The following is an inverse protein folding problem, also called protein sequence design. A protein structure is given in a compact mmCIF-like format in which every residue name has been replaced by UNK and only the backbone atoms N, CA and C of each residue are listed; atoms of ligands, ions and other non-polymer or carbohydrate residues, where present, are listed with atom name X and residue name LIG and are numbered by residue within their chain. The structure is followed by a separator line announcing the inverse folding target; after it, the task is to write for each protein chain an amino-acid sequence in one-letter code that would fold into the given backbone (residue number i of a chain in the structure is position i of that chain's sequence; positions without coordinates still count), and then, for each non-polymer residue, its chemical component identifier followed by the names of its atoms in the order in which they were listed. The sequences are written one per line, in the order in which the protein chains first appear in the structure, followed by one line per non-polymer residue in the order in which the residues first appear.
data_IF_984019806239
#
_entry.id   IF_984019806239
#
_cell.length_a   1.000
_cell.length_b   1.000
_cell.length_c   1.000
_cell.angle_alpha   90.00
_cell.angle_beta   90.00
_cell.angle_gamma   90.00
#
_symmetry.space_group_name_H-M   'P 1'
#
loop_
_entity.id
_entity.type
_entity.pdbx_description
1 polymer ?
#
# COMPACT_ATOMS: atom_id res chain seq x y z
N UNK A 1 -18.30 16.54 -13.04
CA UNK A 1 -17.30 16.38 -12.24
C UNK A 1 -16.61 15.31 -11.88
N UNK A 2 -15.28 14.79 -11.93
CA UNK A 2 -14.77 13.35 -11.41
C UNK A 2 -15.34 12.75 -10.67
N UNK A 3 -15.93 13.28 -9.40
CA UNK A 3 -16.91 12.31 -8.38
C UNK A 3 -18.05 11.94 -9.11
N UNK A 4 -19.17 12.31 -10.21
CA UNK A 4 -20.17 12.29 -10.37
C UNK A 4 -21.07 10.83 -10.04
N UNK A 5 -19.84 9.60 -10.56
CA UNK A 5 -19.38 8.05 -10.22
C UNK A 5 -19.45 7.42 -9.19
N UNK A 6 -19.01 8.36 -8.45
CA UNK A 6 -18.49 8.02 -6.99
C UNK A 6 -19.06 7.77 -5.80
N UNK A 7 -20.22 6.96 -5.38
CA UNK A 7 -20.98 7.10 -4.36
C UNK A 7 -20.26 7.55 -3.38
N UNK A 8 -19.07 6.70 -3.21
CA UNK A 8 -18.20 6.92 -2.01
C UNK A 8 -17.08 8.32 -1.64
N UNK A 9 -17.70 9.15 -2.60
CA UNK A 9 -16.48 10.19 -2.73
C UNK A 9 -17.31 11.48 -1.69
N UNK A 10 -16.42 11.68 -0.38
CA UNK A 10 -16.83 12.77 0.35
C UNK A 10 -17.34 13.85 -0.07
N UNK A 11 -17.52 14.35 -1.29
CA UNK A 11 -17.97 15.49 -1.88
C UNK A 11 -19.57 15.35 -1.90
N UNK A 12 -19.77 14.13 -2.46
CA UNK A 12 -20.65 13.11 -2.87
C UNK A 12 -21.97 13.24 -1.40
N UNK A 13 -21.11 12.93 -0.75
CA UNK A 13 -21.58 12.72 0.95
C UNK A 13 -21.99 13.71 1.59
N UNK A 14 -21.32 14.91 1.27
CA UNK A 14 -21.41 16.01 1.87
C UNK A 14 -21.74 16.82 1.45
N UNK A 15 -22.33 17.08 0.26
CA UNK A 15 -22.62 17.65 -0.94
C UNK A 15 -21.88 18.80 -1.15
N UNK A 16 -20.89 19.32 -0.12
CA UNK A 16 -20.12 20.80 0.13
C UNK A 16 -18.29 20.09 -0.34
N UNK A 17 -18.41 20.51 -1.56
CA UNK A 17 -17.04 20.55 -2.45
C UNK A 17 -16.17 21.52 -2.03
N UNK A 18 -16.24 23.22 -1.47
CA UNK A 18 -15.50 23.45 -1.06
C UNK A 18 -14.77 23.50 0.57
N UNK A 19 -15.69 22.52 1.29
CA UNK A 19 -15.28 22.13 2.67
C UNK A 19 -14.70 21.40 2.01
N UNK A 20 -14.80 20.29 1.55
CA UNK A 20 -13.83 19.06 1.25
C UNK A 20 -12.53 19.43 0.64
N UNK A 21 -12.50 20.79 -0.21
CA UNK A 21 -11.03 21.19 -0.22
C UNK A 21 -10.27 22.13 0.43
N UNK A 22 -10.94 22.55 1.44
CA UNK A 22 -10.27 23.32 2.44
C UNK A 22 -9.91 22.47 3.84
N UNK A 23 -10.68 21.73 4.00
CA UNK A 23 -10.34 20.79 4.96
C UNK A 23 -9.35 19.53 4.08
N UNK A 24 -9.01 19.43 3.01
CA UNK A 24 -7.74 18.82 2.58
C UNK A 24 -6.62 19.42 2.18
N UNK A 25 -6.79 20.70 1.96
CA UNK A 25 -5.67 21.66 2.25
C UNK A 25 -5.02 21.77 3.85
N UNK A 26 -6.01 22.01 4.66
CA UNK A 26 -5.38 21.90 6.31
C UNK A 26 -4.78 20.77 6.72
N UNK A 27 -5.44 19.44 6.29
CA UNK A 27 -4.80 18.52 6.76
C UNK A 27 -3.27 18.61 6.13
N UNK A 28 -3.00 18.89 4.73
CA UNK A 28 -1.76 18.80 3.91
C UNK A 28 -1.01 20.27 4.54
N UNK A 29 -1.36 21.11 4.75
CA UNK A 29 -0.51 22.18 5.45
C UNK A 29 -0.18 21.71 6.78
N UNK A 30 -0.62 21.55 7.71
CA UNK A 30 -0.80 20.75 8.95
C UNK A 30 0.30 19.03 8.93
N UNK A 31 0.38 18.45 8.05
CA UNK A 31 1.31 17.61 7.56
C UNK A 31 2.83 18.11 7.47
N UNK A 32 2.76 19.15 6.65
CA UNK A 32 3.90 19.67 6.45
C UNK A 32 4.43 20.55 7.35
N UNK A 33 3.71 21.08 8.28
CA UNK A 33 4.41 22.10 9.05
C UNK A 33 4.85 21.13 10.30
N UNK A 34 4.17 19.94 10.20
CA UNK A 34 4.39 18.60 11.39
C UNK A 34 6.28 18.22 11.06
N UNK A 35 6.33 17.72 9.66
CA UNK A 35 7.43 17.80 9.12
C UNK A 35 8.61 18.67 9.12
N UNK A 36 8.26 19.56 8.99
CA UNK A 36 9.34 21.16 9.34
C UNK A 36 9.44 20.99 10.33
N UNK A 37 8.43 21.12 11.81
CA UNK A 37 8.80 21.00 13.15
C UNK A 37 9.91 20.03 13.73
N UNK A 38 9.47 18.79 12.99
CA UNK A 38 10.50 17.67 13.10
C UNK A 38 11.95 17.46 13.08
N UNK A 39 11.66 18.27 11.67
CA UNK A 39 13.16 18.38 10.75
C UNK A 39 14.05 19.57 12.09
N UNK A 40 13.19 21.01 12.04
CA UNK A 40 13.85 21.92 13.29
C UNK A 40 14.31 21.39 14.42
N UNK A 41 13.21 20.56 14.91
CA UNK A 41 13.88 20.31 16.16
C UNK A 41 14.36 19.14 16.64
N UNK A 42 14.59 18.37 15.72
CA UNK A 42 15.61 17.16 15.61
C UNK A 42 16.89 18.00 15.32
N UNK A 43 17.56 18.85 14.23
CA UNK A 43 18.15 19.23 13.57
C UNK A 43 19.10 18.35 12.99
N UNK A 44 17.90 17.49 11.93
CA UNK A 44 18.53 16.51 10.83
C UNK A 44 17.28 16.57 9.89
N UNK A 45 17.92 16.13 9.02
CA UNK A 45 17.39 16.43 7.71
C UNK A 45 16.87 14.77 7.35
N UNK A 46 16.84 14.09 7.84
CA UNK A 46 16.73 12.68 7.27
C UNK A 46 15.49 12.10 6.87
N UNK A 47 14.33 12.86 7.76
CA UNK A 47 13.23 12.49 7.75
C UNK A 47 12.35 13.42 6.34
N UNK A 48 12.87 14.64 6.33
CA UNK A 48 12.53 15.43 5.59
C UNK A 48 13.00 14.70 4.55
N UNK A 49 14.25 14.38 3.67
CA UNK A 49 14.40 13.91 2.77
C UNK A 49 14.22 12.23 2.39
N UNK A 50 13.99 11.50 3.30
CA UNK A 50 12.88 10.29 2.89
C UNK A 50 11.23 10.88 2.56
N UNK A 51 10.82 12.07 2.93
CA UNK A 51 9.62 12.06 2.34
C UNK A 51 9.14 12.73 0.79
N UNK A 52 10.51 13.65 1.06
CA UNK A 52 10.93 14.42 -0.45
C UNK A 52 11.17 13.34 -1.48
N UNK A 53 11.68 12.51 -1.18
CA UNK A 53 12.19 11.18 -1.55
C UNK A 53 10.58 10.43 -2.44
N UNK A 54 9.92 10.13 -1.56
CA UNK A 54 8.65 9.69 -1.37
C UNK A 54 7.61 10.74 -2.45
N UNK A 55 7.87 11.60 -2.38
CA UNK A 55 7.29 12.82 -3.20
C UNK A 55 7.57 12.73 -4.66
N UNK A 56 9.23 12.47 -4.72
CA UNK A 56 9.81 12.33 -6.50
C UNK A 56 9.58 11.17 -7.07
N UNK A 57 9.35 10.07 -6.02
CA UNK A 57 8.84 8.82 -6.41
C UNK A 57 7.14 8.95 -6.87
N UNK A 58 6.21 9.14 -6.24
CA UNK A 58 4.78 10.09 -6.41
C UNK A 58 4.96 10.51 -7.77
N UNK A 59 5.72 11.83 -7.82
CA UNK A 59 5.56 12.49 -9.03
C UNK A 59 6.35 11.46 -10.24
N UNK A 60 7.19 10.86 -10.43
CA UNK A 60 8.06 9.94 -11.20
C UNK A 60 6.96 8.72 -11.50
N UNK A 61 6.26 7.91 -10.70
CA UNK A 61 5.09 7.40 -10.87
C UNK A 61 4.01 8.24 -11.90
N UNK A 62 2.99 8.91 -12.03
CA UNK A 62 2.00 9.48 -12.64
C UNK A 62 2.73 10.31 -13.26
N UNK A 63 3.69 11.24 -13.70
CA UNK A 63 3.38 12.59 -14.19
C UNK A 63 4.68 12.39 -15.53
N UNK A 64 4.22 13.62 -16.55
CA UNK A 64 5.65 13.29 -17.41
C UNK A 64 6.80 13.96 -16.50
N UNK A 65 8.20 13.44 -17.44
CA UNK A 65 8.76 12.42 -18.69
C UNK A 65 8.20 11.10 -18.28
N UNK A 66 8.30 10.25 -17.28
CA UNK A 66 8.03 8.72 -16.39
C UNK A 66 7.28 8.32 -16.64
N UNK A 67 6.32 8.75 -16.19
CA UNK A 67 4.69 7.56 -15.80
C UNK A 67 5.08 6.19 -15.34
N UNK A 68 5.67 6.19 -14.65
CA UNK A 68 6.65 4.80 -14.27
C UNK A 68 5.09 3.82 -13.82
N UNK A 69 4.10 4.18 -13.51
CA UNK A 69 2.94 3.24 -12.99
C UNK A 69 2.49 3.03 -14.67
N UNK A 70 2.47 3.52 -15.72
CA UNK A 70 1.85 2.87 -17.13
C UNK A 70 2.84 2.42 -17.39
N UNK A 71 4.35 2.42 -17.28
CA UNK A 71 5.15 1.17 -17.41
C UNK A 71 5.69 -0.38 -16.70
N UNK A 72 4.48 -0.43 -15.98
CA UNK A 72 4.35 -1.38 -14.98
C UNK A 72 5.19 -1.77 -13.56
N UNK A 73 5.35 -0.73 -13.38
CA UNK A 73 6.64 -0.35 -12.16
C UNK A 73 5.82 0.02 -10.56
N UNK A 74 4.17 0.13 -10.96
CA UNK A 74 3.62 0.97 -9.64
C UNK A 74 3.52 -0.36 -8.56
N UNK A 75 3.90 -1.30 -8.78
CA UNK A 75 3.66 -2.06 -7.68
C UNK A 75 4.91 -1.82 -6.79
N UNK A 76 6.30 -2.34 -7.56
CA UNK A 76 7.60 -1.18 -6.81
C UNK A 76 7.67 -0.38 -5.99
N UNK A 77 7.01 0.75 -6.65
CA UNK A 77 7.22 2.17 -6.58
C UNK A 77 6.33 2.13 -5.29
N UNK A 78 5.01 1.49 -5.58
CA UNK A 78 3.85 1.18 -3.74
C UNK A 78 4.61 0.70 -2.85
N UNK A 79 5.67 -0.63 -3.07
CA UNK A 79 5.97 -1.46 -2.12
C UNK A 79 7.36 -0.30 -1.07
N UNK A 80 7.66 0.43 -2.27
CA UNK A 80 8.84 1.25 -1.22
C UNK A 80 8.77 2.39 -0.90
N UNK A 81 7.66 2.92 -1.44
CA UNK A 81 6.93 4.23 -0.84
C UNK A 81 6.21 4.07 0.57
N UNK A 82 5.21 3.05 0.66
CA UNK A 82 4.60 2.99 1.94
C UNK A 82 4.87 1.47 2.76
N UNK A 83 5.55 1.11 2.51
CA UNK A 83 6.76 -0.14 3.27
C UNK A 83 8.06 0.94 4.04
N UNK A 84 9.56 0.73 3.35
CA UNK A 84 10.57 0.59 3.74
C UNK A 84 10.66 2.27 3.65
N UNK A 85 10.26 3.07 2.90
CA UNK A 85 10.28 4.34 3.09
C UNK A 85 9.55 5.06 4.11
N UNK A 86 7.98 5.08 3.91
CA UNK A 86 7.41 5.59 4.95
C UNK A 86 7.63 4.91 6.09
N UNK A 87 7.93 3.80 6.49
CA UNK A 87 7.60 3.46 7.95
C UNK A 87 9.10 3.52 8.76
N UNK A 88 10.62 3.86 7.84
CA UNK A 88 11.56 4.08 8.00
C UNK A 88 11.46 5.75 8.41
N UNK A 89 11.34 6.47 8.03
CA UNK A 89 10.62 8.04 8.24
C UNK A 89 9.55 7.99 9.64
N UNK A 90 8.57 7.30 9.96
CA UNK A 90 7.98 7.29 10.87
C UNK A 90 8.90 7.00 12.43
N UNK A 91 9.72 5.71 12.09
CA UNK A 91 10.63 5.10 13.09
C UNK A 91 11.83 6.21 13.36
N UNK A 92 12.04 6.58 12.54
CA UNK A 92 13.26 7.22 12.70
C UNK A 92 13.12 9.07 13.06
N UNK A 93 11.88 9.47 12.71
CA UNK A 93 11.50 10.56 13.27
C UNK A 93 10.81 10.58 14.82
N UNK A 94 10.75 9.46 15.31
CA UNK A 94 10.52 9.16 16.88
C UNK A 94 12.24 8.06 17.43
N UNK A 95 13.00 7.76 17.20
CA UNK A 95 14.11 7.07 17.62
C UNK A 95 15.60 7.74 17.11
N UNK A 96 15.67 8.65 16.51
CA UNK A 96 16.63 9.04 16.01
C UNK A 96 17.78 8.10 15.48
N UNK A 97 17.31 6.82 15.25
CA UNK A 97 18.06 5.50 14.67
C UNK A 97 17.70 4.63 13.70
N UNK A 98 18.78 4.13 13.18
CA UNK A 98 18.27 2.88 11.88
C UNK A 98 17.47 1.53 12.51
N UNK A 99 16.68 0.81 12.28
CA UNK A 99 16.99 -0.39 13.01
C UNK A 99 16.20 -1.47 11.98
N UNK A 100 16.97 -2.46 11.89
CA UNK A 100 16.71 -3.78 10.76
C UNK A 100 15.35 -4.84 11.15
N UNK A 101 15.35 -4.24 12.43
CA UNK A 101 13.96 -5.10 12.27
C UNK A 101 12.68 -4.48 12.05
N UNK A 102 12.74 -2.66 12.34
CA UNK A 102 11.66 -1.96 11.21
C UNK A 102 11.55 -1.88 10.08
N UNK A 103 12.66 -2.20 9.79
CA UNK A 103 12.91 -2.54 8.15
C UNK A 103 12.37 -3.25 7.33
N UNK A 104 13.14 -4.62 8.33
CA UNK A 104 12.47 -5.90 7.86
C UNK A 104 10.56 -5.52 8.20
N UNK A 105 10.19 -5.22 9.45
CA UNK A 105 8.44 -5.20 9.32
C UNK A 105 7.98 -4.28 8.11
N UNK A 106 8.69 -3.38 7.81
CA UNK A 106 8.55 -2.16 6.47
C UNK A 106 8.51 -3.12 5.43
N UNK A 107 8.78 -3.64 5.00
CA UNK A 107 9.21 -4.78 3.58
C UNK A 107 8.07 -5.69 4.06
N UNK A 108 7.89 -5.82 5.22
CA UNK A 108 6.47 -7.19 4.82
C UNK A 108 5.26 -6.00 5.05
N UNK A 109 4.62 -4.90 5.48
CA UNK A 109 3.98 -3.52 5.45
C UNK A 109 3.62 -3.68 3.92
N UNK A 110 4.94 -3.02 3.34
CA UNK A 110 4.99 -2.59 1.76
C UNK A 110 4.37 -3.82 0.84
N UNK A 111 4.85 -4.91 1.17
CA UNK A 111 4.63 -6.24 0.01
C UNK A 111 2.59 -6.21 0.54
N UNK A 112 2.39 -5.98 1.56
CA UNK A 112 0.70 -6.10 1.36
C UNK A 112 -0.07 -4.97 0.99
N UNK A 113 0.49 -3.98 1.41
CA UNK A 113 0.27 -2.17 0.40
C UNK A 113 0.20 -3.19 -0.65
N UNK A 114 1.39 -3.39 -1.28
CA UNK A 114 1.74 -3.73 -2.67
C UNK A 114 0.52 -4.10 -3.68
N UNK A 115 -0.03 -5.44 -2.95
CA UNK A 115 -0.97 -6.39 -3.08
C UNK A 115 -2.00 -5.67 -3.50
N UNK A 116 -2.45 -4.87 -2.90
CA UNK A 116 -4.08 -3.84 -3.08
C UNK A 116 -3.68 -3.07 -4.26
N UNK A 117 -2.36 -2.72 -4.44
CA UNK A 117 -2.23 -2.31 -6.08
C UNK A 117 -2.69 -3.31 -7.08
N UNK A 118 -2.13 -4.71 -6.93
CA UNK A 118 -1.65 -5.68 -7.83
C UNK A 118 -3.68 -5.74 -7.81
N UNK A 119 -4.24 -5.74 -6.74
CA UNK A 119 -5.95 -6.50 -7.09
C UNK A 119 -6.49 -5.78 -7.68
N UNK A 120 -6.22 -4.15 -7.43
CA UNK A 120 -7.42 -3.08 -8.03
C UNK A 120 -7.41 -3.08 -9.81
N UNK A 121 -5.84 -4.05 -10.13
CA UNK A 121 -5.99 -3.69 -11.59
C UNK A 121 -7.38 -5.04 -12.47
N UNK A 122 -7.37 -5.99 -11.66
CA UNK A 122 -8.27 -7.24 -12.52
C UNK A 122 -9.75 -6.49 -12.75
N UNK A 123 -10.06 -5.40 -12.47
CA UNK A 123 -11.90 -4.96 -12.68
C UNK A 123 -11.54 -4.11 -14.18
N UNK A 124 -10.22 -3.53 -13.97
CA UNK A 124 -9.73 -2.58 -15.15
C UNK A 124 -8.82 -2.21 -15.91
N UNK A 125 -8.68 -3.79 -16.68
CA UNK A 125 -8.05 -4.71 -17.64
C UNK A 125 -8.09 -3.66 -18.97
N UNK A 126 -9.16 -3.37 -19.09
CA UNK A 126 -9.87 -2.96 -20.61
C UNK A 126 -9.17 -1.34 -20.25
N UNK A 127 -9.99 -0.70 -19.22
CA UNK A 127 -9.57 1.23 -18.82
C UNK A 127 -7.50 1.36 -19.14
N UNK A 128 -7.00 0.34 -18.28
CA UNK A 128 -5.81 0.39 -18.11
C UNK A 128 -4.91 0.23 -19.52
N UNK A 129 -5.15 -0.58 -20.30
CA UNK A 129 -5.05 -0.92 -22.13
C UNK A 129 -5.17 -0.23 -22.62
N UNK A 130 -6.41 0.48 -22.58
CA UNK A 130 -6.78 1.51 -23.77
C UNK A 130 -6.18 2.89 -23.26
N UNK A 131 -5.74 3.20 -22.03
CA UNK A 131 -4.97 4.04 -21.64
C UNK A 131 -3.10 3.91 -21.63
N UNK A 132 -2.71 2.74 -22.13
CA UNK A 132 -1.67 2.60 -22.55
C UNK A 132 -0.61 2.21 -21.33
N UNK A 133 -1.42 1.70 -20.45
CA UNK A 133 -0.62 1.31 -19.34
C UNK A 133 -0.46 -0.46 -19.35
N UNK A 134 0.61 -0.32 -19.12
CA UNK A 134 1.34 -2.00 -19.08
C UNK A 134 1.31 -2.50 -17.68
N UNK A 135 0.11 -2.48 -17.37
CA UNK A 135 0.22 -3.27 -15.65
C UNK A 135 0.45 -4.28 -15.25
N UNK A 136 0.43 -5.59 -14.28
CA UNK A 136 1.12 -6.84 -14.35
C UNK A 136 -0.44 -7.40 -14.77
N UNK A 137 -1.51 -7.34 -14.81
CA UNK A 137 -2.28 -7.94 -15.47
C UNK A 137 -2.59 -7.90 -16.90
N UNK A 138 -2.59 -6.54 -16.99
CA UNK A 138 -2.46 -6.33 -19.01
C UNK A 138 -1.59 -7.18 -19.32
N UNK A 139 -0.27 -7.48 -18.95
CA UNK A 139 0.87 -8.11 -19.41
C UNK A 139 0.80 -9.73 -19.31
N UNK A 140 -0.34 -9.97 -18.07
CA UNK A 140 0.13 -11.25 -17.84
C UNK A 140 -1.58 -11.78 -18.09
N UNK A 141 -2.50 -11.30 -18.02
CA UNK A 141 -3.92 -11.06 -18.79
C UNK A 141 -4.26 -11.88 -17.09
N UNK A 142 -5.90 -11.86 -16.70
CA UNK A 142 -6.97 -11.96 -15.96
C UNK A 142 -6.15 -13.33 -15.24
N UNK A 143 -6.26 -14.54 -15.78
CA UNK A 143 -6.23 -16.33 -15.40
C UNK A 143 -5.12 -16.04 -14.74
N UNK A 144 -3.18 -15.74 -15.62
CA UNK A 144 -2.07 -15.99 -15.05
C UNK A 144 -1.91 -15.10 -13.46
N UNK A 145 -2.49 -13.92 -13.54
CA UNK A 145 -2.73 -13.00 -12.35
C UNK A 145 -3.53 -13.66 -11.20
N UNK A 146 -4.71 -14.47 -11.57
CA UNK A 146 -5.22 -15.31 -10.68
C UNK A 146 -4.55 -15.76 -9.57
N UNK A 147 -3.73 -16.78 -10.41
CA UNK A 147 -3.08 -18.24 -10.15
C UNK A 147 -1.34 -17.29 -9.47
N UNK A 148 -1.00 -16.54 -9.74
CA UNK A 148 0.07 -15.45 -9.26
C UNK A 148 -0.35 -15.02 -7.98
N UNK A 149 -1.53 -14.86 -7.40
CA UNK A 149 -2.05 -14.00 -6.53
C UNK A 149 -1.86 -14.52 -5.16
N UNK A 150 -2.37 -16.26 -4.99
CA UNK A 150 -1.85 -17.08 -3.51
C UNK A 150 0.00 -17.38 -3.61
N UNK A 151 0.39 -17.11 -4.25
CA UNK A 151 1.93 -17.06 -4.31
C UNK A 151 2.29 -15.61 -3.86
N UNK A 152 1.67 -14.57 -3.84
CA UNK A 152 1.93 -13.49 -3.18
C UNK A 152 1.73 -13.70 -1.80
N UNK A 153 0.47 -13.85 -1.39
CA UNK A 153 -0.05 -14.06 -0.53
C UNK A 153 0.67 -14.81 0.32
N UNK A 154 1.11 -16.31 -0.30
CA UNK A 154 2.15 -17.13 0.71
C UNK A 154 3.16 -16.24 0.70
N UNK A 155 3.97 -15.82 0.22
CA UNK A 155 5.45 -14.78 0.40
C UNK A 155 4.93 -13.92 1.96
N UNK A 156 4.14 -13.15 1.35
CA UNK A 156 3.85 -12.25 2.39
C UNK A 156 3.35 -12.91 4.04
N UNK A 157 3.20 -14.24 4.13
CA UNK A 157 2.86 -14.86 5.13
C UNK A 157 4.30 -15.50 6.00
N UNK A 158 5.57 -15.82 4.68
CA UNK A 158 6.65 -16.47 4.92
C UNK A 158 7.33 -15.67 5.77
N UNK A 159 7.43 -14.66 4.63
CA UNK A 159 8.37 -13.89 5.51
C UNK A 159 8.75 -13.31 6.62
N UNK A 160 7.38 -12.77 7.43
CA UNK A 160 7.43 -12.47 8.50
C UNK A 160 7.74 -14.06 10.08
N UNK A 161 7.51 -15.21 9.43
CA UNK A 161 7.75 -16.32 9.80
C UNK A 161 9.50 -16.67 9.97
N UNK A 162 9.73 -15.71 8.62
CA UNK A 162 12.08 -16.23 9.03
C UNK A 162 11.99 -15.49 9.61
N UNK A 163 11.40 -13.93 9.95
CA UNK A 163 11.82 -13.34 10.79
C UNK A 163 11.56 -13.85 12.04
N UNK A 164 10.58 -14.33 12.60
CA UNK A 164 10.19 -14.97 14.11
C UNK A 164 11.43 -15.97 13.77
N UNK A 165 12.19 -16.86 13.23
CA UNK A 165 12.62 -18.11 13.88
C UNK A 165 14.37 -17.21 13.27
N UNK A 166 14.39 -16.10 12.46
CA UNK A 166 15.93 -15.21 12.44
C UNK A 166 16.46 -14.69 13.75
N UNK A 167 15.09 -14.59 14.58
CA UNK A 167 15.20 -14.28 16.11
C UNK A 167 14.74 -12.22 15.92
N UNK A 168 14.51 -11.63 14.68
CA UNK A 168 14.59 -10.25 14.18
C UNK A 168 13.20 -10.14 15.07
N UNK A 169 11.89 -11.27 15.03
CA UNK A 169 10.66 -10.60 15.49
C UNK A 169 9.96 -11.53 16.80
N UNK A 170 9.59 -10.91 17.59
CA UNK A 170 8.71 -11.38 18.69
C UNK A 170 7.84 -12.48 18.38
N UNK A 171 7.51 -13.42 18.72
CA UNK A 171 6.72 -14.75 18.40
C UNK A 171 5.62 -14.47 18.30
N UNK A 172 5.18 -13.08 19.22
CA UNK A 172 3.58 -12.53 19.32
C UNK A 172 3.21 -12.05 17.55
N UNK A 173 4.46 -11.26 17.24
CA UNK A 173 4.03 -11.15 15.51
C UNK A 173 2.87 -12.82 14.80
N UNK A 174 3.60 -13.78 15.01
CA UNK A 174 2.67 -15.48 14.63
C UNK A 174 1.47 -14.90 14.17
N UNK A 175 0.84 -13.87 15.35
CA UNK A 175 -0.74 -13.30 15.42
C UNK A 175 -1.47 -13.07 14.37
N UNK A 176 -0.34 -12.60 12.92
CA UNK A 176 -0.92 -12.24 11.71
C UNK A 176 -0.95 -13.61 11.14
N UNK A 177 -1.24 -14.74 11.87
CA UNK A 177 -2.25 -16.05 10.59
C UNK A 177 -3.33 -15.96 11.47
N UNK A 178 -4.13 -15.05 11.94
CA UNK A 178 -4.75 -14.78 12.13
C UNK A 178 -5.96 -14.45 11.42
N UNK A 179 -5.12 -14.01 10.24
CA UNK A 179 -5.51 -13.08 9.04
C UNK A 179 -5.51 -13.89 7.82
N UNK A 180 -5.23 -15.49 7.91
CA UNK A 180 -4.97 -16.41 6.66
C UNK A 180 -6.40 -16.43 6.47
N UNK A 181 -7.58 -16.81 6.99
CA UNK A 181 -8.88 -16.87 6.17
C UNK A 181 -9.43 -15.78 5.45
N UNK A 182 -8.86 -14.54 5.47
CA UNK A 182 -8.94 -13.32 4.73
C UNK A 182 -8.58 -13.43 3.50
N UNK A 183 -6.91 -13.90 3.66
CA UNK A 183 -6.31 -14.37 2.40
C UNK A 183 -6.70 -14.63 1.88
N UNK A 184 -7.44 -16.23 2.20
CA UNK A 184 -7.62 -17.37 1.25
C UNK A 184 -9.39 -16.79 0.69
N UNK A 185 -10.14 -16.43 1.31
CA UNK A 185 -11.24 -15.81 0.44
C UNK A 185 -10.74 -14.63 -0.46
N UNK A 186 -9.74 -13.95 -0.14
CA UNK A 186 -9.52 -12.76 -1.22
C UNK A 186 -8.95 -13.89 -2.73
N UNK A 187 -8.07 -14.72 -2.34
CA UNK A 187 -7.64 -15.59 -3.42
C UNK A 187 -8.48 -16.49 -4.16
N UNK A 188 -9.65 -17.15 -3.47
CA UNK A 188 -10.89 -17.74 -4.12
C UNK A 188 -11.61 -17.01 -4.81
N UNK A 189 -12.02 -15.71 -4.40
CA UNK A 189 -12.49 -14.78 -4.68
C UNK A 189 -12.23 -14.52 -6.21
N UNK A 190 -10.55 -14.16 -6.44
CA UNK A 190 -10.22 -13.59 -7.68
C UNK A 190 -10.38 -14.95 -8.50
N UNK A 191 -9.41 -15.93 -8.19
CA UNK A 191 -9.07 -17.33 -9.25
C UNK A 191 -10.80 -17.82 -9.46
N UNK A 192 -11.86 -17.74 -8.97
CA UNK A 192 -13.40 -17.79 -9.24
C UNK A 192 -13.89 -16.75 -10.18
N UNK A 193 -13.62 -15.57 -9.62
CA UNK A 193 -14.34 -14.49 -10.58
C UNK A 193 -13.27 -13.45 -11.27
N UNK A 194 -12.00 -13.84 -11.96
CA UNK A 194 -11.22 -13.12 -12.80
C UNK A 194 -11.67 -12.64 -13.76
N UNK A 195 -12.78 -13.61 -14.29
CA UNK A 195 -13.14 -12.93 -15.94
C UNK A 195 -14.29 -12.05 -15.75
N UNK A 196 -14.61 -12.04 -14.68
CA UNK A 196 -16.22 -10.88 -14.78
C UNK A 196 -15.90 -9.66 -14.02
N UNK A 197 -15.20 -8.92 -15.10
CA UNK A 197 -14.74 -7.30 -14.03
C UNK A 197 -15.87 -6.42 -12.85
N UNK A 198 -17.00 -6.95 -13.04
CA UNK A 198 -17.74 -6.75 -11.92
C UNK A 198 -17.84 -7.46 -10.50
N UNK A 199 -17.65 -8.68 -10.65
CA UNK A 199 -17.41 -9.23 -9.44
C UNK A 199 -16.62 -9.25 -8.63
N UNK A 200 -15.19 -9.20 -9.77
CA UNK A 200 -13.59 -9.13 -9.52
C UNK A 200 -13.47 -7.90 -8.49
N UNK A 201 -14.26 -6.46 -9.00
CA UNK A 201 -13.82 -5.32 -8.30
C UNK A 201 -14.04 -5.21 -6.87
N UNK A 202 -14.42 -5.99 -6.11
CA UNK A 202 -14.33 -6.37 -4.83
C UNK A 202 -13.17 -6.41 -4.52
N UNK A 203 -12.45 -7.31 -5.19
CA UNK A 203 -11.24 -7.83 -4.31
C UNK A 203 -10.43 -6.61 -3.89
N UNK A 204 -10.32 -5.59 -4.35
CA UNK A 204 -9.27 -4.55 -3.70
C UNK A 204 -9.68 -4.39 -2.31
N UNK A 205 -10.94 -4.11 -1.75
CA UNK A 205 -11.29 -4.11 -0.71
C UNK A 205 -11.69 -4.92 0.50
N UNK A 206 -11.47 -6.28 -0.13
CA UNK A 206 -10.81 -7.83 0.30
C UNK A 206 -9.00 -7.05 0.76
N UNK A 207 -8.65 -7.37 -0.29
CA UNK A 207 -7.05 -6.76 0.01
C UNK A 207 -7.05 -5.46 1.09
N UNK A 208 -7.79 -4.50 1.05
CA UNK A 208 -7.63 -3.52 1.93
C UNK A 208 -7.84 -3.88 3.54
N UNK A 209 -8.81 -4.99 3.58
CA UNK A 209 -8.95 -5.53 5.20
C UNK A 209 -7.73 -6.65 5.48
N UNK A 210 -7.74 -7.35 4.66
CA UNK A 210 -6.76 -8.12 4.98
C UNK A 210 -5.13 -6.96 5.36
N UNK A 211 -4.86 -6.22 4.75
CA UNK A 211 -3.63 -5.47 4.79
C UNK A 211 -3.62 -4.65 6.19
N UNK A 212 -5.10 -4.06 5.96
CA UNK A 212 -5.21 -3.38 7.80
C UNK A 212 -5.25 -4.61 8.81
N UNK A 213 -5.77 -5.46 9.09
CA UNK A 213 -6.25 -6.68 10.00
C UNK A 213 -4.66 -6.78 10.27
N UNK A 214 -3.64 -7.62 8.89
CA UNK A 214 -2.85 -8.10 9.24
C UNK A 214 -1.57 -6.84 9.88
N UNK A 215 -1.46 -5.31 9.63
CA UNK A 215 -0.57 -4.57 10.25
C UNK A 215 -1.34 -4.50 11.18
N UNK A 216 -2.17 -4.28 11.82
CA UNK A 216 -2.66 -4.51 12.85
C UNK A 216 -2.17 -5.42 14.22
N UNK A 217 -2.32 -6.35 13.52
CA UNK A 217 -1.71 -7.74 14.30
C UNK A 217 0.03 -7.58 14.55
N UNK A 218 0.58 -7.70 13.44
CA UNK A 218 1.40 -7.37 13.35
C UNK A 218 2.25 -6.46 14.58
N UNK A 219 1.64 -5.27 14.67
CA UNK A 219 1.33 -3.93 15.23
C UNK A 219 1.70 -4.52 16.79
N UNK A 220 0.41 -5.61 17.21
CA UNK A 220 -0.28 -5.77 18.72
C UNK A 220 0.80 -6.85 19.06
N UNK A 221 1.66 -7.54 17.96
CA UNK A 221 2.54 -8.58 17.92
C UNK A 221 3.91 -8.07 18.30
N UNK A 222 4.22 -6.93 18.04
CA UNK A 222 5.45 -6.28 18.82
C UNK A 222 5.09 -5.74 20.03
N UNK A 223 4.09 -5.16 20.27
CA UNK A 223 3.63 -4.70 22.01
C UNK A 223 3.69 -5.87 22.49
N UNK A 224 3.40 -6.48 22.11
CA UNK A 224 3.20 -7.90 23.39
C UNK A 224 4.69 -8.67 23.58
#
# INVERSE_FOLDING_TARGET
GIDVNKAHSLVNLTGNKPLIYWLGNGCLCLGISGILTITWWQKDGIVLGLILLCCFLGYCYQGPPFRLGYQGWGELICFICYGPLALSAVYYSQTKSWSSTNLAASVTIGLTTSLILFCSHFHQLEDDRAAGKRSPIVRLGTAKSAYLLPWLCGFNYSLPMIFIILGQFPLWTSSILVTLPLAVRLCRHVLVNHNQPQKVSQCKFMAVALHFSFGMLLGLGFIL
#
